data_IF_805259608246
#
_entry.id   IF_805259608246
#
_cell.length_a   1.000
_cell.length_b   1.000
_cell.length_c   1.000
_cell.angle_alpha   90.00
_cell.angle_beta   90.00
_cell.angle_gamma   90.00
#
_symmetry.space_group_name_H-M   'P 1'
#
loop_
_entity.id
_entity.type
_entity.pdbx_description
1 polymer ?
#
# COMPACT_ATOMS: atom_id res chain seq x y z
N UNK A 1 -37.78 42.73 19.27
CA UNK A 1 -38.84 41.67 18.62
C UNK A 1 -37.95 40.86 18.36
N UNK A 2 -36.93 40.55 19.11
CA UNK A 2 -35.79 40.02 18.88
C UNK A 2 -35.25 38.58 19.43
N UNK A 3 -35.79 37.50 18.96
CA UNK A 3 -35.75 36.35 19.23
C UNK A 3 -35.82 34.90 18.83
N UNK A 4 -35.82 34.97 16.98
CA UNK A 4 -35.28 34.28 16.58
C UNK A 4 -34.32 33.83 15.50
N UNK A 5 -33.33 34.89 15.76
CA UNK A 5 -32.28 35.33 14.87
C UNK A 5 -30.62 34.08 15.46
N UNK A 6 -31.15 34.11 16.68
CA UNK A 6 -30.52 33.03 17.85
C UNK A 6 -30.20 31.41 17.93
N UNK A 7 -31.59 31.64 16.72
CA UNK A 7 -32.06 29.77 17.26
C UNK A 7 -31.63 28.87 15.70
N UNK A 8 -31.66 29.71 14.73
CA UNK A 8 -31.38 28.82 13.53
C UNK A 8 -29.71 28.74 13.16
N UNK A 9 -29.14 29.66 13.68
CA UNK A 9 -27.54 29.19 13.88
C UNK A 9 -27.34 28.38 14.90
N UNK A 10 -28.14 28.15 15.99
CA UNK A 10 -27.37 26.47 16.89
C UNK A 10 -28.03 26.21 16.48
N UNK A 11 -29.51 25.87 15.75
CA UNK A 11 -29.98 24.50 15.32
C UNK A 11 -29.31 23.92 13.82
N UNK A 12 -27.95 25.00 12.91
CA UNK A 12 -27.68 24.23 11.61
C UNK A 12 -26.47 24.06 12.61
N UNK A 13 -25.94 24.31 13.49
CA UNK A 13 -24.73 24.14 13.98
C UNK A 13 -24.54 22.39 14.33
N UNK A 14 -25.87 22.30 15.35
CA UNK A 14 -26.50 20.86 16.35
C UNK A 14 -26.82 19.66 15.21
N UNK A 15 -27.40 19.86 13.59
CA UNK A 15 -27.15 19.57 12.84
C UNK A 15 -26.11 18.65 12.30
N UNK A 16 -25.33 20.04 12.02
CA UNK A 16 -23.97 19.30 11.75
C UNK A 16 -22.85 18.85 12.36
N UNK A 17 -23.13 19.15 13.81
CA UNK A 17 -22.44 17.96 14.57
C UNK A 17 -22.96 16.99 14.91
N UNK A 18 -24.30 16.38 14.42
CA UNK A 18 -24.80 15.35 14.42
C UNK A 18 -24.18 13.96 12.89
N UNK A 19 -24.24 15.00 11.73
CA UNK A 19 -23.62 14.91 10.87
C UNK A 19 -22.01 14.37 10.32
N UNK A 20 -21.25 14.79 11.38
CA UNK A 20 -20.01 15.00 11.64
C UNK A 20 -19.39 14.24 11.84
N UNK A 21 -19.43 13.35 12.37
CA UNK A 21 -19.66 12.04 12.41
C UNK A 21 -19.20 11.27 11.49
N UNK A 22 -20.27 10.92 10.99
CA UNK A 22 -20.50 10.01 9.98
C UNK A 22 -19.27 10.67 8.22
N UNK A 23 -19.22 11.51 8.59
CA UNK A 23 -18.50 12.55 7.38
C UNK A 23 -16.86 12.21 7.68
N UNK A 24 -16.67 12.28 9.47
CA UNK A 24 -15.57 11.97 9.15
C UNK A 24 -14.74 10.89 8.92
N UNK A 25 -15.93 9.54 9.52
CA UNK A 25 -15.81 8.19 9.05
C UNK A 25 -15.25 7.56 7.53
N UNK A 26 -16.52 8.32 6.61
CA UNK A 26 -16.04 8.06 5.72
C UNK A 26 -14.86 8.68 5.19
N UNK A 27 -14.79 9.96 5.29
CA UNK A 27 -13.06 10.66 5.07
C UNK A 27 -11.93 9.89 5.59
N UNK A 28 -12.04 9.33 7.19
CA UNK A 28 -11.06 8.27 7.24
C UNK A 28 -10.62 7.00 6.80
N UNK A 29 -12.16 6.40 6.31
CA UNK A 29 -12.11 5.45 5.15
C UNK A 29 -11.76 5.57 4.13
N UNK A 30 -11.43 6.68 3.06
CA UNK A 30 -11.26 6.91 1.98
C UNK A 30 -9.39 7.57 1.95
N UNK A 31 -8.77 7.91 2.93
CA UNK A 31 -8.02 8.18 3.42
C UNK A 31 -7.01 7.06 3.64
N UNK A 32 -7.59 5.90 4.70
CA UNK A 32 -6.78 4.55 5.02
C UNK A 32 -7.17 3.88 3.58
N UNK A 33 -8.14 3.80 2.87
CA UNK A 33 -8.15 2.65 1.63
C UNK A 33 -7.07 3.33 0.62
N UNK A 34 -6.92 4.76 0.49
CA UNK A 34 -5.92 5.08 -0.63
C UNK A 34 -4.45 4.69 -0.52
N UNK A 35 -4.04 5.01 0.88
CA UNK A 35 -2.62 4.53 1.31
C UNK A 35 -2.46 3.34 1.55
N UNK A 36 -3.83 2.35 1.20
CA UNK A 36 -3.34 0.83 0.94
C UNK A 36 -3.17 0.81 -0.84
N UNK A 37 -4.09 1.44 -0.86
CA UNK A 37 -3.98 1.34 -2.63
C UNK A 37 -2.87 2.07 -3.26
N UNK A 38 -2.31 2.83 -2.48
CA UNK A 38 -0.48 3.27 -2.67
C UNK A 38 0.33 2.21 -2.80
N UNK A 39 0.08 1.62 -1.15
CA UNK A 39 1.32 0.44 -1.07
C UNK A 39 0.94 -0.65 -2.22
N UNK A 40 -0.32 -1.03 -2.52
CA UNK A 40 -0.28 -2.08 -3.67
C UNK A 40 -0.06 -1.39 -5.12
N UNK A 41 0.21 -0.45 -5.47
CA UNK A 41 1.09 -0.05 -6.35
C UNK A 41 2.27 0.02 -6.65
N UNK A 42 3.20 0.25 -5.76
CA UNK A 42 4.27 -0.35 -5.06
C UNK A 42 4.99 -1.36 -5.14
N UNK A 43 4.24 -2.18 -4.36
CA UNK A 43 4.00 -3.34 -4.20
C UNK A 43 4.54 -4.39 -5.98
N UNK A 44 3.05 -3.82 -6.72
CA UNK A 44 3.07 -4.68 -7.94
C UNK A 44 4.63 -4.19 -8.72
N UNK A 45 4.61 -2.72 -8.67
CA UNK A 45 5.74 -2.09 -9.46
C UNK A 45 7.38 -2.28 -8.95
N UNK A 46 7.68 -2.91 -7.64
CA UNK A 46 8.79 -3.81 -7.28
C UNK A 46 8.46 -5.02 -7.66
N UNK A 47 7.60 -5.42 -7.72
CA UNK A 47 7.85 -7.30 -8.20
C UNK A 47 7.93 -7.30 -10.03
N UNK A 48 7.54 -6.52 -10.25
CA UNK A 48 7.63 -6.17 -12.19
C UNK A 48 9.07 -5.63 -12.47
N UNK A 49 9.58 -4.53 -11.36
CA UNK A 49 10.85 -4.30 -11.27
C UNK A 49 12.01 -5.56 -11.66
N UNK A 50 11.80 -5.93 -10.53
CA UNK A 50 12.59 -7.37 -9.79
C UNK A 50 12.43 -7.95 -11.36
N UNK A 51 11.26 -8.70 -11.92
CA UNK A 51 11.43 -9.89 -12.98
C UNK A 51 12.23 -9.51 -13.88
N UNK A 52 12.04 -7.63 -14.46
CA UNK A 52 12.67 -7.12 -15.56
C UNK A 52 14.27 -7.15 -15.08
N UNK A 53 14.44 -6.80 -13.99
CA UNK A 53 16.04 -6.49 -13.64
C UNK A 53 16.74 -7.83 -14.01
N UNK A 54 16.23 -9.20 -13.86
CA UNK A 54 16.46 -10.54 -13.66
C UNK A 54 16.35 -11.19 -15.22
N UNK A 55 15.62 -10.88 -16.18
CA UNK A 55 15.57 -11.34 -17.43
C UNK A 55 16.42 -10.49 -18.24
N UNK A 56 17.17 -8.83 -17.65
CA UNK A 56 18.42 -8.36 -18.57
C UNK A 56 19.40 -8.58 -18.01
N UNK A 57 19.48 -9.22 -16.69
CA UNK A 57 21.16 -9.36 -15.89
C UNK A 57 21.68 -10.44 -17.17
N UNK A 58 23.29 -10.16 -16.80
CA UNK A 58 24.69 -11.12 -17.66
C UNK A 58 24.41 -12.59 -17.28
N UNK A 59 24.82 -13.28 -17.96
CA UNK A 59 24.91 -14.72 -18.02
C UNK A 59 26.27 -15.09 -16.65
N UNK A 60 26.71 -14.23 -16.40
CA UNK A 60 27.95 -14.24 -15.35
C UNK A 60 27.73 -13.55 -13.96
N UNK A 61 26.34 -13.33 -14.24
CA UNK A 61 25.98 -12.22 -12.74
C UNK A 61 24.35 -13.41 -12.31
N UNK A 62 24.42 -13.83 -11.18
CA UNK A 62 23.24 -14.00 -10.17
C UNK A 62 22.17 -13.32 -10.85
N UNK A 63 21.72 -14.13 -11.37
CA UNK A 63 20.00 -13.76 -11.35
C UNK A 63 18.98 -13.50 -10.88
N UNK A 64 18.80 -14.38 -9.36
CA UNK A 64 18.08 -14.31 -8.69
C UNK A 64 18.30 -13.07 -7.44
N UNK A 65 19.62 -13.27 -7.19
CA UNK A 65 20.45 -11.67 -6.45
C UNK A 65 19.94 -10.44 -7.02
N UNK A 66 19.90 -10.71 -8.51
CA UNK A 66 19.98 -8.93 -9.37
C UNK A 66 18.25 -8.82 -9.08
N UNK A 67 17.49 -9.59 -9.40
CA UNK A 67 15.70 -9.34 -9.40
C UNK A 67 15.61 -9.56 -7.71
N UNK A 68 15.90 -9.79 -6.69
CA UNK A 68 15.58 -10.11 -5.59
C UNK A 68 16.25 -8.51 -5.09
N UNK A 69 17.01 -8.37 -5.22
CA UNK A 69 17.35 -6.57 -4.72
C UNK A 69 16.96 -5.48 -5.52
N UNK A 70 16.96 -6.00 -7.08
CA UNK A 70 16.19 -4.79 -7.47
C UNK A 70 14.63 -4.59 -7.02
N UNK A 71 14.22 -5.53 -6.67
CA UNK A 71 12.82 -5.51 -6.04
C UNK A 71 13.08 -5.12 -4.75
N UNK A 72 13.38 -5.51 -3.77
CA UNK A 72 13.62 -4.85 -2.83
C UNK A 72 14.02 -3.04 -2.58
N UNK A 73 14.94 -2.63 -3.41
CA UNK A 73 15.33 -1.04 -3.65
C UNK A 73 13.69 -0.79 -3.93
N UNK A 74 13.01 -1.57 -5.14
CA UNK A 74 11.78 -0.27 -5.36
C UNK A 74 10.89 -0.48 -3.84
N UNK A 75 11.06 -1.41 -2.81
CA UNK A 75 10.02 -1.55 -2.03
C UNK A 75 10.47 -0.51 -0.91
N UNK A 76 11.67 -0.08 -0.83
CA UNK A 76 13.01 0.54 0.01
C UNK A 76 12.27 1.86 -0.07
N UNK A 77 12.55 2.11 -1.50
CA UNK A 77 11.99 3.56 -2.17
C UNK A 77 10.97 4.16 -1.91
N UNK A 78 9.39 2.78 -2.30
CA UNK A 78 8.41 3.72 -2.32
C UNK A 78 8.16 3.46 -0.63
N UNK A 79 8.13 2.49 0.18
CA UNK A 79 7.81 2.16 1.36
C UNK A 79 8.61 2.03 2.50
N UNK A 80 9.93 2.28 2.38
CA UNK A 80 10.83 1.99 3.45
C UNK A 80 10.84 3.38 4.32
N UNK A 81 10.42 4.85 4.39
CA UNK A 81 10.13 5.78 4.83
C UNK A 81 8.79 5.75 6.12
N UNK A 82 8.24 5.05 5.46
CA UNK A 82 6.29 4.83 5.62
C UNK A 82 6.09 4.54 7.27
N UNK A 83 5.50 5.08 7.86
CA UNK A 83 5.45 4.87 9.74
C UNK A 83 3.86 3.75 9.80
N UNK A 84 3.29 3.66 8.34
CA UNK A 84 2.00 2.41 8.51
C UNK A 84 2.45 0.83 8.00
N UNK A 85 4.09 0.80 7.78
CA UNK A 85 4.03 -0.30 7.19
C UNK A 85 5.05 -0.71 7.99
N UNK A 86 4.22 -2.01 8.11
CA UNK A 86 5.44 -2.86 9.24
C UNK A 86 6.42 -3.96 9.07
N UNK A 87 6.08 -4.47 7.54
CA UNK A 87 7.06 -5.23 7.07
C UNK A 87 6.82 -5.10 5.32
N UNK A 88 8.72 -5.55 4.55
CA UNK A 88 8.37 -5.70 3.79
C UNK A 88 9.37 -6.86 3.28
N UNK A 89 8.84 -7.64 2.15
CA UNK A 89 9.16 -8.76 1.78
C UNK A 89 9.16 -9.42 0.62
N UNK A 90 10.41 -9.74 -0.11
CA UNK A 90 10.83 -10.01 -1.42
C UNK A 90 10.57 -11.67 -1.06
N UNK A 91 9.90 -12.41 -1.66
CA UNK A 91 10.29 -14.23 -1.68
C UNK A 91 11.62 -14.10 -2.93
N UNK A 92 12.07 -15.18 -2.35
CA UNK A 92 13.45 -15.38 -3.52
C UNK A 92 12.87 -15.91 -4.87
N UNK A 93 13.68 -15.48 -5.77
CA UNK A 93 12.89 -15.31 -7.39
C UNK A 93 13.23 -16.45 -7.69
N UNK A 94 12.19 -16.86 -8.52
CA UNK A 94 11.90 -18.12 -8.95
C UNK A 94 12.54 -17.68 -10.58
N UNK A 95 13.97 -18.87 -11.23
CA UNK A 95 14.55 -18.40 -11.97
C UNK A 95 14.29 -19.70 -12.60
N UNK A 96 14.31 -19.69 -14.17
CA UNK A 96 13.87 -20.75 -15.35
C UNK A 96 15.04 -20.28 -16.61
N UNK A 97 15.30 -21.24 -17.15
CA UNK A 97 15.83 -21.04 -18.42
C UNK A 97 14.77 -20.10 -19.43
N UNK A 98 13.41 -19.93 -19.23
CA UNK A 98 12.31 -19.44 -19.71
C UNK A 98 12.09 -18.35 -19.06
N UNK A 99 11.98 -17.84 -17.94
CA UNK A 99 11.04 -16.95 -17.44
C UNK A 99 12.09 -16.73 -16.18
N UNK A 100 11.70 -15.22 -15.41
CA UNK A 100 11.99 -15.00 -13.99
C UNK A 100 11.18 -14.92 -13.35
N UNK A 101 10.28 -15.00 -12.26
CA UNK A 101 8.99 -14.56 -11.21
C UNK A 101 9.59 -14.07 -9.84
N UNK A 102 9.22 -12.63 -9.67
CA UNK A 102 9.79 -12.17 -8.69
C UNK A 102 8.17 -11.97 -8.11
N UNK A 103 7.97 -12.19 -6.31
CA UNK A 103 7.02 -11.67 -5.35
C UNK A 103 7.19 -10.70 -4.91
N UNK A 104 6.40 -9.99 -4.35
CA UNK A 104 7.00 -8.87 -3.45
C UNK A 104 5.44 -9.02 -2.45
N UNK A 105 5.74 -8.63 -0.78
CA UNK A 105 5.13 -8.19 -0.23
C UNK A 105 5.07 -6.80 0.93
N UNK A 106 4.33 -6.41 0.76
CA UNK A 106 4.19 -5.59 2.14
C UNK A 106 2.61 -5.73 3.25
N UNK A 107 3.02 -5.57 4.58
CA UNK A 107 2.16 -5.50 5.21
C UNK A 107 1.82 -4.08 6.27
N UNK A 108 0.65 -3.30 5.57
CA UNK A 108 0.37 -2.05 5.86
C UNK A 108 -0.75 -2.03 7.21
N UNK A 109 0.21 -0.66 8.46
CA UNK A 109 -1.30 -0.87 9.22
C UNK A 109 -1.84 -0.03 9.25
N UNK A 110 -3.46 -0.28 9.47
CA UNK A 110 -4.53 1.06 9.90
C UNK A 110 -3.56 2.06 10.60
N UNK A 111 -3.85 3.53 10.31
CA UNK A 111 -3.63 4.10 11.27
C UNK A 111 -4.72 4.29 12.39
N UNK A 112 -6.32 4.26 11.97
CA UNK A 112 -7.30 4.54 12.55
C UNK A 112 -7.38 3.06 13.74
N UNK A 113 -7.80 3.04 14.76
CA UNK A 113 -7.80 2.37 15.91
C UNK A 113 -8.95 1.31 15.49
N UNK A 114 -10.09 2.45 14.58
CA UNK A 114 -11.29 1.71 14.31
C UNK A 114 -11.24 0.43 13.15
N UNK A 115 -10.33 1.50 11.84
CA UNK A 115 -9.89 -0.14 10.97
C UNK A 115 -8.88 -1.25 11.79
N UNK A 116 -8.33 -0.89 12.43
CA UNK A 116 -7.39 -2.28 12.90
C UNK A 116 -8.07 -3.17 13.78
N UNK A 117 -9.48 -2.64 14.37
CA UNK A 117 -10.31 -3.24 15.18
C UNK A 117 -11.63 -3.96 14.02
N UNK A 118 -11.64 -3.04 12.69
CA UNK A 118 -12.92 -3.84 11.96
C UNK A 118 -11.77 -5.23 10.67
N UNK A 119 -10.70 -4.65 10.21
CA UNK A 119 -10.22 -4.98 9.48
C UNK A 119 -9.08 -6.48 10.18
N UNK A 120 -8.01 -5.77 10.46
CA UNK A 120 -6.96 -6.35 11.44
C UNK A 120 -5.84 -5.74 11.44
N UNK A 121 -4.60 -6.01 12.38
CA UNK A 121 -3.27 -4.63 13.16
C UNK A 121 -2.98 -4.75 11.31
N UNK A 122 -2.71 -5.37 10.72
CA UNK A 122 -2.14 -4.99 9.70
C UNK A 122 -3.13 -6.04 8.01
N UNK A 123 -3.09 -5.22 6.96
CA UNK A 123 -2.96 -5.13 5.79
C UNK A 123 -2.30 -5.75 4.73
N UNK A 124 -2.03 -7.11 4.88
CA UNK A 124 -1.46 -7.94 3.72
C UNK A 124 -1.57 -7.68 2.21
N UNK A 125 -0.67 -6.94 1.81
CA UNK A 125 -0.48 -6.60 0.07
C UNK A 125 0.79 -7.40 -0.49
N UNK A 126 -0.01 -8.55 -1.60
CA UNK A 126 1.17 -8.94 -2.17
C UNK A 126 0.93 -8.96 -3.85
N UNK A 127 1.93 -9.03 -4.77
CA UNK A 127 2.19 -8.86 -5.83
C UNK A 127 2.97 -9.87 -6.26
N UNK A 128 2.60 -10.86 -7.65
CA UNK A 128 3.80 -11.55 -8.16
C UNK A 128 4.17 -11.04 -9.68
N UNK A 129 5.09 -10.95 -10.66
CA UNK A 129 5.74 -10.29 -11.48
C UNK A 129 6.53 -11.66 -12.48
N UNK A 130 5.76 -12.28 -13.20
CA UNK A 130 7.02 -13.03 -14.29
C UNK A 130 7.08 -12.62 -15.55
N UNK A 131 8.48 -12.40 -15.82
CA UNK A 131 8.86 -11.93 -17.69
C UNK A 131 9.96 -13.33 -18.13
N UNK A 132 9.20 -13.63 -19.27
CA UNK A 132 10.30 -14.47 -19.90
C UNK A 132 11.42 -13.76 -20.70
N UNK A 133 12.81 -14.88 -20.38
CA UNK A 133 13.82 -14.52 -20.72
C UNK A 133 14.00 -15.06 -22.39
N UNK A 134 14.36 -14.26 -23.37
CA UNK A 134 14.38 -14.01 -24.43
C UNK A 134 16.05 -14.48 -24.90
#
# INVERSE_FOLDING_TARGET
MDRRLRSDAGEAVLEFALLAPILLLILASILETGRVFDAWVVVHNAAREGARAGVVAAPAVDVAATAQQAAERYLAVGLGARGDVAATLVEPPVVTAEAVAVTARADVAPYTPLGRAVVSDTVPVRASATMRRQ
#
